data_IF_186679376094
#
_entry.id   IF_186679376094
#
_cell.length_a   1.000
_cell.length_b   1.000
_cell.length_c   1.000
_cell.angle_alpha   90.00
_cell.angle_beta   90.00
_cell.angle_gamma   90.00
#
_symmetry.space_group_name_H-M   'P 1'
#
loop_
_entity.id
_entity.type
_entity.pdbx_description
1 polymer ?
#
# COMPACT_ATOMS: atom_id res chain seq x y z
N UNK A 1 17.45 19.54 34.29
CA UNK A 1 16.69 19.80 32.84
C UNK A 1 18.18 19.66 32.17
N UNK A 2 18.49 18.43 31.92
CA UNK A 2 19.53 17.98 31.19
C UNK A 2 18.93 17.51 29.62
N UNK A 3 19.72 18.08 28.62
CA UNK A 3 19.59 17.93 27.28
C UNK A 3 20.36 16.35 26.73
N UNK A 4 19.40 15.30 26.29
CA UNK A 4 20.54 13.72 26.04
C UNK A 4 21.41 14.78 25.09
N UNK A 5 22.62 13.89 25.55
CA UNK A 5 23.81 13.60 24.79
C UNK A 5 23.18 13.90 23.09
N UNK A 6 24.37 14.40 22.18
CA UNK A 6 23.75 14.54 20.75
C UNK A 6 24.17 13.63 19.79
N UNK A 7 24.70 12.50 20.70
CA UNK A 7 25.40 11.35 19.97
C UNK A 7 24.15 10.53 20.05
N UNK A 8 22.97 10.64 20.45
CA UNK A 8 21.37 9.70 20.77
C UNK A 8 21.16 9.76 19.26
N UNK A 9 21.21 10.69 18.30
CA UNK A 9 20.42 11.39 17.24
C UNK A 9 20.71 10.41 15.74
N UNK A 10 21.87 10.66 15.93
CA UNK A 10 22.76 9.99 14.92
C UNK A 10 23.25 8.61 14.89
N UNK A 11 22.87 8.07 16.08
CA UNK A 11 22.92 6.76 16.23
C UNK A 11 21.69 6.35 15.82
N UNK A 12 20.47 6.68 15.97
CA UNK A 12 18.85 6.50 15.91
C UNK A 12 18.67 6.79 13.82
N UNK A 13 20.14 7.46 13.64
CA UNK A 13 19.47 7.81 11.87
C UNK A 13 20.56 6.81 11.66
N UNK A 14 21.12 6.17 11.66
CA UNK A 14 21.80 4.97 10.93
C UNK A 14 21.13 3.92 11.06
N UNK A 15 20.92 3.80 12.44
CA UNK A 15 20.21 2.31 12.69
C UNK A 15 18.72 2.17 11.95
N UNK A 16 17.86 3.10 11.85
CA UNK A 16 16.99 3.76 10.54
C UNK A 16 17.13 3.24 9.32
N UNK A 17 18.35 3.96 9.29
CA UNK A 17 19.00 3.60 7.79
C UNK A 17 19.01 2.51 7.35
N UNK A 18 19.84 1.54 8.14
CA UNK A 18 20.37 0.33 8.24
C UNK A 18 18.90 -0.65 8.01
N UNK A 19 17.85 -0.54 9.27
CA UNK A 19 16.54 -1.10 9.02
C UNK A 19 15.73 -1.08 7.64
N UNK A 20 15.98 0.19 7.29
CA UNK A 20 15.53 0.34 6.05
C UNK A 20 16.04 -0.19 4.39
N UNK A 21 17.47 0.08 4.69
CA UNK A 21 18.19 -0.59 3.82
C UNK A 21 18.15 -2.34 3.91
N UNK A 22 18.05 -3.00 4.94
CA UNK A 22 18.29 -3.98 5.14
C UNK A 22 16.49 -4.64 4.62
N UNK A 23 15.79 -4.28 4.88
CA UNK A 23 14.58 -4.65 4.36
C UNK A 23 14.17 -3.91 2.69
N UNK A 24 14.84 -3.41 2.29
CA UNK A 24 14.46 -3.11 0.65
C UNK A 24 15.64 -3.93 0.17
N UNK A 25 16.73 -4.94 0.81
CA UNK A 25 17.49 -6.08 0.40
C UNK A 25 16.94 -7.05 0.45
N UNK A 26 16.54 -7.45 1.56
CA UNK A 26 15.04 -9.00 1.80
C UNK A 26 14.02 -8.56 0.16
N UNK A 27 13.67 -7.37 0.27
CA UNK A 27 12.53 -7.47 -0.81
C UNK A 27 13.14 -7.33 -2.57
N UNK A 28 14.14 -7.04 -2.69
CA UNK A 28 15.39 -7.72 -3.67
C UNK A 28 15.40 -8.99 -3.68
N UNK A 29 15.95 -9.35 -2.91
CA UNK A 29 15.92 -10.98 -2.70
C UNK A 29 15.25 -11.96 -2.92
N UNK A 30 13.74 -11.47 -2.45
CA UNK A 30 12.41 -12.23 -2.94
C UNK A 30 12.08 -12.02 -4.14
N UNK A 31 12.64 -10.66 -4.99
CA UNK A 31 12.09 -10.57 -5.90
C UNK A 31 12.94 -11.63 -7.31
N UNK A 32 14.14 -11.42 -6.92
CA UNK A 32 15.15 -12.48 -7.35
C UNK A 32 15.10 -13.51 -7.49
N UNK A 33 14.21 -14.33 -6.22
CA UNK A 33 14.35 -15.58 -6.15
C UNK A 33 12.62 -15.67 -6.75
N UNK A 34 11.86 -14.93 -6.71
CA UNK A 34 10.70 -15.21 -7.44
C UNK A 34 11.05 -15.27 -9.58
N UNK A 35 12.10 -14.31 -10.00
CA UNK A 35 12.30 -14.21 -11.06
C UNK A 35 13.33 -15.92 -11.37
N UNK A 36 13.99 -16.41 -10.40
CA UNK A 36 14.84 -17.06 -11.12
C UNK A 36 13.89 -18.42 -11.20
N UNK A 37 12.67 -18.95 -9.81
CA UNK A 37 11.66 -19.82 -9.92
C UNK A 37 10.86 -19.71 -11.30
N UNK A 38 10.58 -18.39 -11.84
CA UNK A 38 9.75 -18.41 -13.40
C UNK A 38 11.00 -18.98 -14.17
N UNK A 39 12.05 -18.58 -14.07
CA UNK A 39 12.85 -18.69 -15.32
C UNK A 39 13.24 -20.41 -15.27
N UNK A 40 13.26 -21.02 -14.30
CA UNK A 40 13.25 -22.54 -14.51
C UNK A 40 12.05 -22.88 -14.42
N UNK A 41 11.07 -22.20 -15.01
CA UNK A 41 9.36 -23.02 -14.93
C UNK A 41 9.07 -23.63 -13.84
N UNK A 42 9.56 -23.72 -12.39
CA UNK A 42 9.07 -23.94 -11.30
C UNK A 42 7.58 -23.29 -10.55
N UNK A 43 7.18 -21.88 -10.96
CA UNK A 43 6.11 -21.00 -11.36
C UNK A 43 5.67 -20.64 -12.35
N UNK A 44 4.12 -21.69 -12.60
CA UNK A 44 3.61 -21.70 -13.63
C UNK A 44 2.74 -20.17 -13.64
N UNK A 45 2.45 -19.83 -14.79
CA UNK A 45 1.43 -18.53 -14.80
C UNK A 45 0.56 -18.71 -14.05
N UNK A 46 -0.41 -19.89 -14.12
CA UNK A 46 -1.44 -20.10 -13.50
C UNK A 46 -1.38 -20.48 -12.03
N UNK A 47 -0.06 -20.43 -11.42
CA UNK A 47 0.53 -20.75 -10.05
C UNK A 47 0.59 -19.18 -9.60
N UNK A 48 0.91 -18.58 -10.39
CA UNK A 48 1.70 -16.95 -9.91
C UNK A 48 0.11 -16.12 -9.78
N UNK A 49 -0.83 -16.24 -10.61
CA UNK A 49 -2.51 -15.43 -10.80
C UNK A 49 -2.71 -16.15 -9.45
N UNK A 50 -3.12 -17.50 -9.22
CA UNK A 50 -4.08 -18.40 -8.00
C UNK A 50 -3.06 -18.00 -6.83
N UNK A 51 -2.09 -17.84 -6.41
CA UNK A 51 -1.37 -17.02 -5.46
C UNK A 51 -1.39 -15.13 -5.17
N UNK A 52 -2.01 -14.86 -6.54
CA UNK A 52 -1.90 -13.42 -6.33
C UNK A 52 -3.13 -13.62 -5.63
N UNK A 53 -4.47 -14.31 -6.42
CA UNK A 53 -5.50 -13.86 -5.67
C UNK A 53 -5.08 -14.70 -4.31
N UNK A 54 -5.05 -15.48 -3.80
CA UNK A 54 -4.74 -15.70 -2.35
C UNK A 54 -4.70 -14.71 -1.34
N UNK A 55 -3.57 -13.73 -1.83
CA UNK A 55 -2.54 -13.04 -1.70
C UNK A 55 -3.84 -11.68 -1.08
N UNK A 56 -4.78 -11.36 -2.52
CA UNK A 56 -5.52 -10.06 -2.82
C UNK A 56 -6.90 -10.30 -1.49
N UNK A 57 -7.49 -11.39 -1.88
CA UNK A 57 -8.71 -11.89 -1.03
C UNK A 57 -9.18 -12.96 -0.44
N UNK A 58 -7.43 -13.25 0.58
CA UNK A 58 -7.48 -13.59 1.84
C UNK A 58 -6.76 -13.17 2.74
N UNK A 59 -5.23 -12.64 2.22
CA UNK A 59 -4.31 -12.47 3.36
C UNK A 59 -4.26 -10.61 3.22
N UNK A 60 -4.93 -10.26 2.21
CA UNK A 60 -4.96 -8.80 2.62
C UNK A 60 -5.94 -8.22 3.36
N UNK A 61 -7.24 -8.94 3.65
CA UNK A 61 -7.88 -8.53 4.15
C UNK A 61 -8.13 -9.12 5.74
N UNK A 62 -6.85 -10.11 5.94
CA UNK A 62 -6.72 -11.35 7.41
C UNK A 62 -5.68 -9.92 7.62
N UNK A 63 -4.41 -9.10 7.17
CA UNK A 63 -3.75 -8.48 7.66
C UNK A 63 -4.36 -6.64 8.15
N UNK A 64 -5.40 -6.51 7.33
CA UNK A 64 -6.18 -5.47 7.57
C UNK A 64 -6.70 -5.77 9.20
N UNK A 65 -7.77 -6.54 9.51
CA UNK A 65 -8.20 -7.19 10.17
C UNK A 65 -7.25 -7.12 11.63
N UNK A 66 -6.00 -7.80 11.30
CA UNK A 66 -5.24 -8.10 12.85
C UNK A 66 -4.60 -6.87 12.71
N UNK A 67 -4.78 -5.57 11.90
CA UNK A 67 -3.94 -4.29 12.60
C UNK A 67 -4.83 -3.12 13.21
N UNK A 68 -6.45 -3.77 12.65
CA UNK A 68 -7.50 -2.92 13.64
C UNK A 68 -8.29 -3.00 14.75
N UNK A 69 -7.28 -4.66 15.30
CA UNK A 69 -7.61 -5.43 16.65
C UNK A 69 -6.87 -4.98 17.98
N UNK A 70 -6.16 -3.66 17.89
CA UNK A 70 -5.53 -2.91 18.74
C UNK A 70 -6.87 -2.09 19.49
N UNK A 71 -5.95 -1.79 20.87
CA UNK A 71 -7.08 -1.27 21.80
C UNK A 71 -6.86 0.37 21.54
N UNK A 72 -7.74 1.14 20.78
CA UNK A 72 -7.58 2.46 20.15
C UNK A 72 -7.75 3.62 21.45
N UNK A 73 -6.55 3.98 21.92
CA UNK A 73 -6.47 5.41 22.53
C UNK A 73 -7.11 6.61 21.92
N UNK A 74 -7.54 7.59 22.54
CA UNK A 74 -8.39 8.83 22.01
C UNK A 74 -7.25 9.64 20.76
N UNK A 75 -6.20 9.74 21.26
CA UNK A 75 -4.18 10.10 20.88
C UNK A 75 -4.69 9.28 19.56
N UNK A 76 -4.73 8.49 19.61
CA UNK A 76 -4.02 7.22 18.30
C UNK A 76 -5.38 7.33 17.49
N UNK A 77 -6.71 7.49 18.07
CA UNK A 77 -7.49 7.73 16.89
C UNK A 77 -7.40 8.93 16.08
N UNK A 78 -7.26 9.71 17.13
CA UNK A 78 -7.64 11.79 16.21
C UNK A 78 -6.03 11.70 15.07
N UNK A 79 -4.49 10.83 15.30
CA UNK A 79 -3.46 10.82 14.52
C UNK A 79 -3.84 10.13 13.02
N UNK A 80 -4.62 8.93 13.63
CA UNK A 80 -5.24 8.21 12.23
C UNK A 80 -6.40 9.09 11.46
N UNK A 81 -6.89 9.62 11.88
CA UNK A 81 -7.57 10.88 10.72
C UNK A 81 -6.95 11.75 10.16
N UNK A 82 -5.92 12.40 10.94
CA UNK A 82 -4.70 12.94 10.02
C UNK A 82 -4.10 11.69 9.18
N UNK A 83 -3.65 10.69 9.02
CA UNK A 83 -3.08 10.37 8.72
C UNK A 83 -3.95 9.89 7.18
N UNK A 84 -4.98 9.33 7.70
CA UNK A 84 -6.08 9.75 6.70
C UNK A 84 -6.05 10.34 5.48
N UNK A 85 -6.55 11.64 6.19
CA UNK A 85 -6.73 13.12 5.63
C UNK A 85 -5.44 13.42 4.03
N UNK A 86 -4.39 13.17 5.22
CA UNK A 86 -2.64 13.03 4.27
C UNK A 86 -2.96 11.63 3.24
N UNK A 87 -3.15 10.77 3.31
CA UNK A 87 -2.93 10.04 2.40
C UNK A 87 -4.49 9.88 1.27
N UNK A 88 -5.32 10.29 1.45
CA UNK A 88 -6.31 11.11 0.50
C UNK A 88 -5.79 12.46 -0.27
N UNK A 89 -4.77 13.21 0.20
CA UNK A 89 -4.18 14.45 -0.17
C UNK A 89 -3.22 13.75 -1.23
N UNK A 90 -2.01 13.37 -0.74
CA UNK A 90 -1.42 12.41 -1.47
C UNK A 90 -1.85 11.59 -2.64
N UNK A 91 -2.93 10.90 -2.61
CA UNK A 91 -3.42 10.24 -3.57
C UNK A 91 -4.22 11.24 -4.89
N UNK A 92 -4.96 12.59 -4.00
CA UNK A 92 -5.20 13.26 -5.41
C UNK A 92 -3.81 14.00 -6.08
N UNK A 93 -3.26 14.23 -4.87
CA UNK A 93 -2.09 14.87 -5.99
C UNK A 93 -1.25 13.80 -7.19
N UNK A 94 -1.20 12.32 -6.47
CA UNK A 94 -0.65 11.34 -7.67
C UNK A 94 -1.17 11.48 -8.82
N UNK A 95 -2.60 10.65 -8.65
CA UNK A 95 -3.82 11.71 -9.64
C UNK A 95 -3.61 12.88 -10.65
N UNK A 96 -3.54 13.91 -9.96
CA UNK A 96 -3.22 15.35 -10.71
C UNK A 96 -2.03 15.40 -11.45
N UNK A 97 -0.96 14.45 -10.81
CA UNK A 97 0.51 14.70 -11.57
C UNK A 97 0.36 13.72 -12.62
N UNK A 98 -0.08 12.46 -12.44
CA UNK A 98 0.05 11.57 -13.42
C UNK A 98 -0.85 12.04 -14.52
N UNK A 99 -2.38 12.59 -14.27
CA UNK A 99 -3.17 13.45 -15.22
C UNK A 99 -1.81 14.02 -15.91
N UNK A 100 -1.03 14.98 -15.71
CA UNK A 100 -0.49 16.03 -16.40
C UNK A 100 0.79 16.05 -17.06
N UNK A 101 1.54 14.69 -16.53
CA UNK A 101 2.54 14.32 -16.67
C UNK A 101 2.82 13.29 -17.78
N UNK A 102 1.42 11.96 -17.43
CA UNK A 102 1.84 11.14 -18.49
C UNK A 102 0.90 11.27 -19.80
N UNK A 103 1.54 11.39 -20.84
CA UNK A 103 0.99 12.07 -22.08
C UNK A 103 1.61 10.52 -22.99
N UNK A 104 0.81 9.37 -23.02
CA UNK A 104 1.04 8.81 -24.35
C UNK A 104 -0.35 8.91 -25.18
N UNK A 105 0.16 8.71 -26.46
CA UNK A 105 -0.68 8.58 -27.39
C UNK A 105 -1.10 7.22 -27.96
N UNK A 106 -0.73 5.79 -26.93
CA UNK A 106 -1.70 4.42 -26.84
C UNK A 106 -2.36 4.90 -25.64
N UNK A 107 -3.53 4.56 -25.69
CA UNK A 107 -4.47 4.78 -24.78
C UNK A 107 -4.73 3.60 -23.46
N UNK A 108 -3.94 2.20 -24.01
CA UNK A 108 -3.69 1.26 -22.85
C UNK A 108 -2.93 1.60 -22.50
N UNK A 109 -1.54 1.71 -23.01
CA UNK A 109 0.04 2.63 -22.40
C UNK A 109 -0.02 3.59 -21.16
N UNK A 110 -0.74 4.24 -21.97
CA UNK A 110 -1.32 5.77 -21.10
C UNK A 110 -1.78 4.98 -19.92
N UNK A 111 -2.95 4.49 -19.78
CA UNK A 111 -3.52 4.21 -18.44
C UNK A 111 -2.55 3.14 -17.74
N UNK A 112 -2.24 2.26 -18.05
CA UNK A 112 -0.83 1.45 -17.78
C UNK A 112 -0.38 2.37 -16.68
N UNK A 113 0.81 3.25 -17.31
CA UNK A 113 2.01 4.19 -16.74
C UNK A 113 0.88 4.88 -15.63
N UNK A 114 -0.40 5.60 -15.83
CA UNK A 114 -1.15 5.95 -14.90
C UNK A 114 -1.39 5.40 -13.42
N UNK A 115 -2.05 4.09 -13.83
CA UNK A 115 -1.93 3.27 -12.55
C UNK A 115 -0.96 3.12 -11.58
N UNK A 116 0.54 2.58 -12.46
CA UNK A 116 1.48 2.59 -11.91
C UNK A 116 1.82 3.85 -10.94
N UNK A 117 1.90 4.93 -11.53
CA UNK A 117 2.45 6.15 -10.98
C UNK A 117 1.32 6.54 -9.25
N UNK A 118 0.07 6.17 -10.31
CA UNK A 118 -1.03 6.45 -8.66
C UNK A 118 -1.03 5.38 -7.78
N UNK A 119 -1.09 4.04 -8.23
CA UNK A 119 -0.72 2.96 -7.12
C UNK A 119 0.55 2.36 -6.74
N UNK A 120 1.34 2.57 -5.88
CA UNK A 120 2.70 2.33 -5.24
C UNK A 120 2.23 1.01 -4.68
N UNK A 121 3.35 0.29 -4.15
CA UNK A 121 3.42 -0.90 -3.51
C UNK A 121 3.00 -0.55 -1.90
N UNK A 122 2.16 -0.22 -1.51
CA UNK A 122 2.23 0.26 0.19
C UNK A 122 1.57 -1.43 0.35
N UNK A 123 0.93 -2.36 0.59
CA UNK A 123 0.88 -3.55 0.97
C UNK A 123 2.06 -4.00 1.79
N UNK A 124 2.62 -4.76 0.64
CA UNK A 124 3.78 -5.37 0.71
C UNK A 124 5.64 -4.72 0.92
N UNK A 125 5.33 -3.77 0.55
CA UNK A 125 6.36 -2.95 0.74
C UNK A 125 6.83 -1.72 2.14
N UNK A 126 5.45 -1.60 2.09
CA UNK A 126 5.26 -0.09 3.45
C UNK A 126 5.11 -1.38 4.34
N UNK A 127 4.48 -2.58 4.84
CA UNK A 127 4.34 -2.48 6.38
C UNK A 127 5.84 -3.41 6.82
N UNK A 128 6.20 -3.84 6.24
CA UNK A 128 7.75 -4.30 6.54
C UNK A 128 8.37 -2.86 6.95
N UNK A 129 8.47 -1.88 6.30
CA UNK A 129 9.38 -0.95 6.45
C UNK A 129 8.77 0.10 7.56
N UNK A 130 7.39 0.04 7.73
CA UNK A 130 6.91 1.07 8.77
C UNK A 130 7.08 0.34 10.02
N UNK A 131 6.72 -1.32 9.97
CA UNK A 131 7.52 -1.91 11.11
C UNK A 131 8.68 -1.91 11.76
N UNK A 132 9.73 -1.41 10.94
CA UNK A 132 10.91 -1.71 11.04
C UNK A 132 11.40 0.14 11.99
N UNK A 133 10.52 0.85 11.41
CA UNK A 133 10.87 1.93 11.98
C UNK A 133 9.91 2.69 13.04
N UNK A 134 9.16 2.28 12.84
CA UNK A 134 7.77 3.26 13.76
C UNK A 134 7.36 2.32 14.55
N UNK A 135 7.46 0.70 14.61
CA UNK A 135 6.88 -0.29 15.06
C UNK A 135 5.76 -1.00 14.69
N UNK A 136 4.71 -1.30 16.05
CA UNK A 136 3.36 -1.39 15.69
C UNK A 136 2.49 0.02 15.12
N UNK A 137 2.84 1.13 15.85
CA UNK A 137 1.85 2.37 15.77
C UNK A 137 2.07 2.59 13.88
N UNK A 138 3.46 2.34 13.80
CA UNK A 138 3.47 2.82 12.11
C UNK A 138 2.59 2.17 11.20
N UNK A 139 2.45 0.87 11.43
CA UNK A 139 1.28 -0.17 10.60
C UNK A 139 0.13 0.40 10.90
N UNK A 140 -0.47 0.83 12.03
CA UNK A 140 -1.96 1.23 12.12
C UNK A 140 -1.91 2.75 11.49
N UNK A 141 -1.17 3.43 11.50
CA UNK A 141 -1.33 4.68 10.46
C UNK A 141 -1.07 4.80 9.42
N UNK A 142 -0.21 3.89 8.92
CA UNK A 142 -0.01 3.09 7.49
C UNK A 142 -1.79 2.75 7.25
N UNK A 143 -2.35 1.98 7.83
CA UNK A 143 -3.69 1.01 7.45
C UNK A 143 -4.55 2.19 7.01
N UNK A 144 -4.64 3.46 7.87
CA UNK A 144 -5.07 4.26 6.79
C UNK A 144 -5.14 4.89 5.83
N UNK A 145 -3.26 5.14 5.23
CA UNK A 145 -3.20 4.74 3.40
C UNK A 145 -3.77 3.54 2.92
N UNK A 146 -3.80 2.70 3.69
CA UNK A 146 -4.14 1.28 2.92
C UNK A 146 -5.37 0.85 2.74
N UNK A 147 -6.00 1.72 3.41
CA UNK A 147 -7.74 2.09 3.59
C UNK A 147 -8.06 2.32 1.91
N UNK A 148 -7.75 3.83 1.72
CA UNK A 148 -7.78 4.59 0.96
C UNK A 148 -7.17 4.09 -0.16
N UNK A 149 -6.09 3.80 -0.74
CA UNK A 149 -5.45 2.72 -1.23
C UNK A 149 -6.46 1.96 -1.66
N UNK A 150 -6.58 1.14 -0.86
CA UNK A 150 -7.78 -0.35 -1.57
C UNK A 150 -8.77 0.21 -2.16
N UNK A 151 -9.12 1.73 -1.63
CA UNK A 151 -10.88 1.94 -2.34
C UNK A 151 -10.68 2.75 -3.37
N UNK A 152 -9.83 3.12 -3.61
CA UNK A 152 -9.40 3.65 -4.97
C UNK A 152 -8.51 2.87 -5.95
N UNK A 153 -8.01 1.59 -5.61
CA UNK A 153 -7.83 1.02 -6.86
C UNK A 153 -8.91 0.17 -6.84
N UNK A 154 -9.67 -0.34 -6.19
CA UNK A 154 -10.74 -1.24 -6.77
C UNK A 154 -11.91 -0.25 -7.37
N UNK A 155 -12.04 1.43 -7.59
CA UNK A 155 -12.64 2.46 -8.10
C UNK A 155 -12.13 2.79 -9.50
N UNK A 156 -10.70 3.60 -9.28
CA UNK A 156 -10.14 3.94 -10.12
C UNK A 156 -9.20 3.39 -11.10
N UNK A 157 -7.95 2.41 -9.57
CA UNK A 157 -7.47 1.67 -10.32
C UNK A 157 -8.31 1.03 -11.56
N UNK A 158 -9.30 -0.30 -11.44
CA UNK A 158 -9.80 -0.88 -12.16
C UNK A 158 -10.23 -0.38 -13.53
N UNK A 159 -10.86 1.17 -13.60
CA UNK A 159 -11.17 1.21 -14.28
C UNK A 159 -10.41 2.00 -15.59
N UNK A 160 -9.02 2.35 -14.98
CA UNK A 160 -7.65 2.86 -15.78
C UNK A 160 -7.66 1.50 -16.33
N UNK A 161 -7.20 0.08 -15.48
CA UNK A 161 -6.64 -0.76 -16.53
C UNK A 161 -7.81 -1.33 -17.42
N UNK A 162 -8.88 -1.07 -17.20
CA UNK A 162 -9.92 -1.41 -18.24
C UNK A 162 -9.92 -0.25 -19.38
N UNK A 163 -8.93 0.57 -19.78
CA UNK A 163 -9.17 1.38 -20.65
C UNK A 163 -10.61 2.44 -20.94
N UNK A 164 -11.18 2.49 -19.91
CA UNK A 164 -12.30 3.12 -19.64
C UNK A 164 -12.34 4.63 -18.99
N UNK A 165 -13.57 5.41 -19.49
CA UNK A 165 -13.40 6.92 -19.20
C UNK A 165 -13.71 6.50 -17.64
N UNK A 166 -13.63 7.71 -16.38
CA UNK A 166 -13.67 7.48 -15.01
C UNK A 166 -14.86 7.62 -14.72
N UNK A 167 -15.68 6.63 -14.80
CA UNK A 167 -17.02 6.08 -13.84
C UNK A 167 -16.93 5.40 -13.01
N UNK A 168 -17.43 6.72 -11.94
CA UNK A 168 -17.27 5.95 -10.50
C UNK A 168 -18.64 5.10 -10.75
N UNK A 169 -18.28 4.19 -9.99
CA UNK A 169 -19.68 2.96 -9.93
C UNK A 169 -19.71 2.69 -8.19
N UNK A 170 -20.80 3.30 -7.51
CA UNK A 170 -21.17 2.70 -5.95
C UNK A 170 -21.29 1.30 -5.95
N UNK A 171 -21.78 0.50 -7.14
CA UNK A 171 -22.18 -0.84 -7.15
C UNK A 171 -20.89 -1.45 -6.69
N UNK A 172 -19.54 -0.94 -8.13
CA UNK A 172 -18.46 -1.83 -7.91
C UNK A 172 -17.78 -1.81 -6.48
N UNK A 173 -17.88 -0.82 -5.68
CA UNK A 173 -17.20 -0.39 -4.45
C UNK A 173 -18.08 -1.31 -3.30
N UNK A 174 -19.20 -1.38 -3.37
CA UNK A 174 -20.09 -2.14 -2.44
C UNK A 174 -19.62 -3.70 -2.57
N UNK A 175 -19.53 -3.71 -3.65
CA UNK A 175 -19.46 -5.65 -4.06
C UNK A 175 -18.19 -6.44 -3.84
N UNK A 176 -16.96 -5.17 -3.41
CA UNK A 176 -15.83 -5.79 -3.32
C UNK A 176 -15.76 -6.20 -2.03
N UNK A 177 -14.94 -7.03 -1.89
CA UNK A 177 -15.04 -8.01 -0.11
C UNK A 177 -13.87 -7.48 0.50
N UNK A 178 -13.03 -6.78 0.01
CA UNK A 178 -11.88 -5.79 0.90
C UNK A 178 -12.78 -4.62 1.24
N UNK A 179 -13.60 -4.05 0.42
CA UNK A 179 -14.47 -2.35 0.54
C UNK A 179 -15.03 -3.34 1.70
N UNK A 180 -16.27 -4.10 1.75
CA UNK A 180 -17.29 -4.29 2.73
C UNK A 180 -16.66 -5.04 4.06
N UNK A 181 -15.40 -5.37 4.03
CA UNK A 181 -14.79 -5.84 4.96
C UNK A 181 -14.05 -4.43 5.93
N UNK A 182 -13.26 -3.78 5.28
CA UNK A 182 -13.16 -2.79 5.61
C UNK A 182 -14.05 -1.69 6.45
N UNK A 183 -15.50 -1.67 5.37
CA UNK A 183 -16.34 -1.17 6.38
C UNK A 183 -17.29 -1.22 7.87
N UNK A 184 -17.36 -3.08 7.21
CA UNK A 184 -17.48 -3.74 8.33
C UNK A 184 -16.81 -3.88 10.02
N UNK A 185 -15.23 -4.08 9.72
CA UNK A 185 -14.51 -3.43 10.46
C UNK A 185 -14.14 -2.17 11.11
N UNK A 186 -14.74 -1.13 10.65
CA UNK A 186 -14.75 -0.01 11.41
C UNK A 186 -16.03 0.86 11.48
N UNK A 187 -17.10 -0.40 11.38
CA UNK A 187 -18.47 0.12 11.93
C UNK A 187 -18.52 -0.62 13.74
#
# INVERSE_FOLDING_TARGET
CTQPPAGGKESGMIESFLSVGTQVLILFLMIGTGFVLGKLHLITHKGAVSTSNLLMYVVSPCILIVVFQRPLETETFHNFWVALLAALVIHGINILVSELVIRDRDPMRKSFFRFSAIFSNCGFMAVPLQTAILGSLGVFYGSAYLLVFTVLTWTLGIQLVKGGKMAFSWRTLLMNPGVTLAVVIAA
#
